data_IF_727436889440
#
_entry.id   IF_727436889440
#
_cell.length_a   1.000
_cell.length_b   1.000
_cell.length_c   1.000
_cell.angle_alpha   90.00
_cell.angle_beta   90.00
_cell.angle_gamma   90.00
#
_symmetry.space_group_name_H-M   'P 1'
#
loop_
_entity.id
_entity.type
_entity.pdbx_description
1 polymer ?
#
# COMPACT_ATOMS: atom_id res chain seq x y z
N UNK A 1 -10.87 4.30 5.77
CA UNK A 1 -10.19 5.85 5.96
C UNK A 1 -10.38 6.51 4.60
N UNK A 2 -9.60 5.90 3.18
CA UNK A 2 -10.04 6.69 1.86
C UNK A 2 -11.40 6.94 1.53
N UNK A 3 -12.01 5.41 1.82
CA UNK A 3 -13.71 6.00 1.01
C UNK A 3 -14.55 7.40 1.85
N UNK A 4 -14.15 7.65 3.51
CA UNK A 4 -14.79 8.46 4.77
C UNK A 4 -14.08 9.73 3.95
N UNK A 5 -13.04 9.81 3.37
CA UNK A 5 -12.53 11.51 2.46
C UNK A 5 -13.10 11.63 1.38
N UNK A 6 -13.58 10.55 0.38
CA UNK A 6 -14.21 11.25 -0.50
C UNK A 6 -15.37 10.92 -0.51
N UNK A 7 -16.48 10.51 0.34
CA UNK A 7 -17.69 10.71 0.73
C UNK A 7 -17.97 12.29 1.58
N UNK A 8 -16.55 12.83 1.62
CA UNK A 8 -16.63 14.16 2.37
C UNK A 8 -16.02 15.19 1.17
N UNK A 9 -15.74 14.38 0.39
CA UNK A 9 -14.86 15.50 -0.96
C UNK A 9 -13.84 16.20 -0.19
N UNK A 10 -12.80 15.13 0.11
CA UNK A 10 -11.76 16.08 1.05
C UNK A 10 -10.48 15.03 0.19
N UNK A 11 -9.91 16.18 -0.71
CA UNK A 11 -8.73 15.48 -1.14
C UNK A 11 -7.73 16.19 -0.60
N UNK A 12 -6.80 15.57 -0.35
CA UNK A 12 -5.53 15.77 -0.30
C UNK A 12 -4.41 16.93 -1.13
N UNK A 13 -4.01 17.69 -0.72
CA UNK A 13 -2.74 18.53 -1.58
C UNK A 13 -1.50 17.68 -1.57
N UNK A 14 -1.00 17.19 -0.64
CA UNK A 14 0.34 16.07 -0.41
C UNK A 14 -0.02 14.93 -0.24
N UNK A 15 0.58 13.97 -0.24
CA UNK A 15 0.30 12.67 0.08
C UNK A 15 1.72 11.65 0.15
N UNK A 16 1.97 11.92 1.68
CA UNK A 16 2.95 11.26 1.93
C UNK A 16 2.72 9.49 2.21
N UNK A 17 3.38 8.68 1.98
CA UNK A 17 3.55 7.52 2.44
C UNK A 17 4.74 6.61 2.73
N UNK A 18 4.74 5.74 3.29
CA UNK A 18 6.03 4.37 3.71
C UNK A 18 5.71 3.19 3.16
N UNK A 19 6.26 2.45 2.72
CA UNK A 19 6.21 0.90 2.30
C UNK A 19 4.61 0.90 1.80
N UNK A 20 3.43 0.25 2.50
CA UNK A 20 2.19 -0.26 1.27
C UNK A 20 1.17 1.09 1.80
N UNK A 21 2.27 2.13 2.49
CA UNK A 21 1.05 3.47 2.70
C UNK A 21 1.18 3.97 1.14
N UNK A 22 3.05 4.21 0.93
CA UNK A 22 3.38 4.85 -0.14
C UNK A 22 2.54 4.41 -1.90
N UNK A 23 2.46 3.30 -2.34
CA UNK A 23 1.46 2.52 -2.88
C UNK A 23 0.04 2.69 -3.07
N UNK A 24 -0.70 3.19 -1.62
CA UNK A 24 -1.80 3.30 -1.48
C UNK A 24 -1.77 5.29 -1.72
N UNK A 25 -1.00 5.49 -1.33
CA UNK A 25 -0.86 7.30 -1.82
C UNK A 25 -0.38 7.00 -2.91
N UNK A 26 0.32 6.91 -3.65
CA UNK A 26 0.76 6.90 -4.97
C UNK A 26 -1.01 6.85 -5.67
N UNK A 27 -1.50 5.99 -5.91
CA UNK A 27 -2.85 5.43 -6.39
C UNK A 27 -3.82 7.20 -5.79
N UNK A 28 -4.01 6.95 -4.30
CA UNK A 28 -4.35 8.55 -3.71
C UNK A 28 -4.42 9.46 -4.57
N UNK A 29 -3.00 9.96 -5.10
CA UNK A 29 -2.55 11.30 -5.75
C UNK A 29 -2.74 11.00 -7.32
N UNK A 30 -2.92 9.86 -7.83
CA UNK A 30 -3.00 10.48 -9.37
C UNK A 30 -5.09 10.33 -9.38
N UNK A 31 -5.85 10.16 -8.51
CA UNK A 31 -7.02 9.60 -8.81
C UNK A 31 -7.71 10.03 -7.34
N UNK A 32 -7.92 10.77 -6.28
CA UNK A 32 -8.39 11.34 -5.51
C UNK A 32 -9.60 10.75 -5.01
N UNK A 33 -10.64 10.98 -5.76
CA UNK A 33 -12.15 10.78 -6.19
C UNK A 33 -12.47 9.50 -6.41
N UNK A 34 -11.58 8.25 -7.07
CA UNK A 34 -11.61 6.76 -7.23
C UNK A 34 -10.42 5.81 -6.44
N UNK A 35 -9.44 6.45 -5.63
CA UNK A 35 -8.76 5.60 -5.33
C UNK A 35 -9.54 4.95 -4.40
N UNK A 36 -10.48 5.13 -3.35
CA UNK A 36 -10.58 4.48 -2.12
C UNK A 36 -11.73 3.07 -3.28
N UNK A 37 -12.13 3.41 -4.02
CA UNK A 37 -12.67 2.16 -4.65
C UNK A 37 -11.91 1.26 -5.34
N UNK A 38 -10.72 2.08 -6.14
CA UNK A 38 -10.04 0.99 -6.89
C UNK A 38 -9.05 0.32 -5.83
N UNK A 39 -8.08 0.82 -4.85
CA UNK A 39 -7.64 0.11 -4.06
C UNK A 39 -8.72 -0.84 -3.35
N UNK A 40 -9.61 -0.77 -2.76
CA UNK A 40 -10.42 -1.88 -2.01
C UNK A 40 -10.73 -2.70 -2.71
N UNK A 41 -10.72 -2.77 -4.31
CA UNK A 41 -10.71 -3.83 -5.72
C UNK A 41 -9.86 -4.74 -5.60
N UNK A 42 -8.58 -3.47 -5.85
CA UNK A 42 -7.40 -4.44 -5.86
C UNK A 42 -6.62 -5.12 -4.86
N UNK A 43 -6.84 -4.39 -3.58
CA UNK A 43 -6.21 -5.43 -2.04
C UNK A 43 -6.80 -6.64 -1.79
N UNK A 44 -8.26 -6.31 -2.37
CA UNK A 44 -9.53 -7.79 -2.00
C UNK A 44 -9.16 -9.44 -2.60
N UNK A 45 -8.85 -8.68 -3.92
CA UNK A 45 -7.72 -9.86 -5.30
C UNK A 45 -6.37 -10.20 -4.66
N UNK A 46 -5.67 -9.50 -3.75
CA UNK A 46 -4.00 -9.71 -3.81
C UNK A 46 -4.23 -10.61 -3.24
N UNK A 47 -3.51 -11.69 -3.14
CA UNK A 47 -2.54 -13.00 -2.45
C UNK A 47 -1.45 -13.04 -1.64
N UNK A 48 -1.12 -13.21 -0.35
CA UNK A 48 -0.17 -13.73 -0.12
C UNK A 48 0.83 -14.19 -0.59
N UNK A 49 1.06 -14.76 -1.57
CA UNK A 49 1.91 -15.42 -2.44
C UNK A 49 2.21 -14.08 -3.32
N UNK A 50 1.62 -13.37 -4.04
CA UNK A 50 2.16 -12.08 -4.53
C UNK A 50 2.39 -11.43 -3.81
N UNK A 51 2.31 -10.89 -2.60
CA UNK A 51 2.76 -10.23 -2.16
C UNK A 51 4.39 -10.48 -1.41
N UNK A 52 4.42 -11.79 -1.14
CA UNK A 52 5.36 -12.30 -0.71
C UNK A 52 6.09 -13.38 -1.50
N UNK A 53 6.37 -13.68 -2.48
CA UNK A 53 6.70 -14.53 -2.85
C UNK A 53 7.85 -15.15 -2.72
N UNK A 54 8.05 -16.77 -1.83
CA UNK A 54 8.91 -17.94 -1.08
C UNK A 54 8.39 -17.34 0.12
N UNK A 55 7.52 -17.16 0.68
CA UNK A 55 7.06 -17.48 2.11
C UNK A 55 7.62 -16.99 3.23
N UNK A 56 7.05 -17.32 4.91
CA UNK A 56 7.53 -16.92 5.85
C UNK A 56 9.07 -16.74 5.62
N UNK A 57 9.83 -17.91 5.52
CA UNK A 57 11.10 -18.55 5.56
C UNK A 57 12.08 -17.82 4.52
N UNK A 58 11.49 -17.61 3.13
CA UNK A 58 12.51 -15.95 2.66
C UNK A 58 12.32 -15.35 2.86
N UNK A 59 11.32 -14.47 3.56
CA UNK A 59 11.62 -13.65 4.08
C UNK A 59 11.96 -13.27 5.66
N UNK A 60 12.21 -14.24 6.45
CA UNK A 60 13.41 -14.28 7.50
C UNK A 60 14.40 -14.12 6.91
N UNK A 61 14.80 -14.83 6.18
CA UNK A 61 16.14 -14.90 5.22
C UNK A 61 16.74 -13.97 4.75
N UNK A 62 15.72 -13.25 3.73
CA UNK A 62 15.65 -11.92 3.95
C UNK A 62 16.47 -10.96 4.97
N UNK A 63 15.68 -10.90 5.80
CA UNK A 63 15.45 -10.03 7.03
C UNK A 63 16.87 -10.25 7.74
N UNK A 64 17.49 -11.58 7.73
CA UNK A 64 19.17 -11.83 7.78
C UNK A 64 19.92 -11.33 6.92
N UNK A 65 20.21 -11.41 5.84
CA UNK A 65 21.17 -10.75 4.73
C UNK A 65 20.85 -9.33 4.67
N UNK A 66 20.04 -8.27 4.94
CA UNK A 66 19.99 -7.42 4.86
C UNK A 66 19.90 -6.69 6.80
N UNK A 67 21.50 -6.92 6.56
CA UNK A 67 22.21 -6.06 7.58
C UNK A 67 21.49 -5.17 7.61
N UNK A 68 20.56 -4.22 8.01
CA UNK A 68 20.61 -3.04 8.32
C UNK A 68 21.44 -2.60 9.16
N UNK A 69 22.75 -2.32 9.08
CA UNK A 69 24.15 -1.76 10.13
C UNK A 69 23.64 -0.54 10.66
N UNK A 70 23.15 -0.21 11.72
CA UNK A 70 23.09 0.82 12.79
C UNK A 70 23.91 0.72 13.81
#
# INVERSE_FOLDING_TARGET
MLQALSEREAFPDLVAGTSVGSLNGAVLAADPKGAANRLSHAWARMTREQLFPGGLVAQALLLQRVKTHL
#
